data_IF_954036886444
#
_entry.id   IF_954036886444
#
_cell.length_a   1.000
_cell.length_b   1.000
_cell.length_c   1.000
_cell.angle_alpha   90.00
_cell.angle_beta   90.00
_cell.angle_gamma   90.00
#
_symmetry.space_group_name_H-M   'P 1'
#
loop_
_entity.id
_entity.type
_entity.pdbx_description
1 polymer ?
#
# COMPACT_ATOMS: atom_id res chain seq x y z
N UNK A 1 -7.47 -29.35 35.69
CA UNK A 1 -6.47 -29.96 34.20
C UNK A 1 -6.84 -29.69 32.97
N UNK A 2 -8.46 -29.67 33.21
CA UNK A 2 -9.14 -29.35 31.77
C UNK A 2 -8.66 -28.00 31.09
N UNK A 3 -9.13 -27.27 31.78
CA UNK A 3 -8.73 -25.69 31.87
C UNK A 3 -7.86 -25.06 31.37
N UNK A 4 -6.28 -25.67 31.86
CA UNK A 4 -5.02 -25.35 31.58
C UNK A 4 -4.56 -25.53 29.77
N UNK A 5 -5.06 -27.13 29.65
CA UNK A 5 -5.12 -27.58 28.46
C UNK A 5 -5.62 -26.88 27.58
N UNK A 6 -7.10 -26.66 27.56
CA UNK A 6 -7.93 -25.90 26.71
C UNK A 6 -7.58 -24.57 26.69
N UNK A 7 -6.54 -23.60 27.34
CA UNK A 7 -6.08 -22.33 27.33
C UNK A 7 -4.82 -22.54 26.62
N UNK A 8 -3.63 -23.20 26.83
CA UNK A 8 -2.85 -23.53 25.85
C UNK A 8 -3.26 -24.06 24.49
N UNK A 9 -4.21 -24.73 24.07
CA UNK A 9 -4.62 -25.28 22.72
C UNK A 9 -5.30 -23.83 21.90
N UNK A 10 -5.86 -23.40 22.40
CA UNK A 10 -6.65 -21.55 22.42
C UNK A 10 -5.01 -20.84 21.60
N UNK A 11 -3.66 -20.38 22.96
CA UNK A 11 -3.22 -19.89 22.51
C UNK A 11 -2.40 -20.34 21.45
N UNK A 12 -2.04 -21.59 21.07
CA UNK A 12 -1.23 -22.05 19.85
C UNK A 12 -1.89 -21.98 18.76
N UNK A 13 -3.79 -22.00 18.52
CA UNK A 13 -4.75 -21.93 17.73
C UNK A 13 -4.36 -20.53 16.97
N UNK A 14 -4.60 -19.30 18.11
CA UNK A 14 -4.37 -18.19 17.82
C UNK A 14 -3.14 -17.85 17.51
N UNK A 15 -2.07 -18.44 18.09
CA UNK A 15 -0.69 -18.80 17.12
C UNK A 15 -0.11 -19.30 16.10
N UNK A 16 -1.65 -20.05 15.27
CA UNK A 16 -1.50 -20.27 14.30
C UNK A 16 -2.10 -19.13 13.25
N UNK A 17 -1.87 -18.07 13.32
CA UNK A 17 -1.93 -16.73 12.83
C UNK A 17 -0.97 -16.91 11.71
N UNK A 18 -0.66 -17.80 10.45
CA UNK A 18 -0.14 -17.80 9.27
C UNK A 18 1.17 -17.07 9.39
N UNK A 19 2.10 -17.37 10.10
CA UNK A 19 3.35 -16.36 10.27
C UNK A 19 3.54 -16.32 8.32
N UNK A 20 3.32 -14.89 8.17
CA UNK A 20 3.34 -14.37 6.67
C UNK A 20 4.95 -14.33 6.28
N UNK A 21 5.07 -15.17 5.33
CA UNK A 21 6.98 -15.17 4.94
C UNK A 21 7.19 -13.62 4.57
N UNK A 22 7.32 -12.67 4.89
CA UNK A 22 7.52 -11.43 4.81
C UNK A 22 9.13 -11.30 3.97
N UNK A 23 9.00 -10.84 2.97
CA UNK A 23 10.76 -10.96 2.19
C UNK A 23 11.23 -9.28 2.40
N UNK A 24 12.42 -9.07 2.90
CA UNK A 24 13.65 -8.22 2.39
C UNK A 24 14.17 -8.22 1.56
N UNK A 25 13.73 -8.27 0.23
CA UNK A 25 14.70 -8.24 -0.89
C UNK A 25 15.47 -7.34 -1.34
N UNK A 26 17.04 -7.30 -1.07
CA UNK A 26 17.87 -6.28 -2.02
C UNK A 26 18.04 -6.01 -3.13
N UNK A 27 18.35 -4.83 -3.49
CA UNK A 27 18.91 -4.11 -4.86
C UNK A 27 19.17 -5.33 -5.68
N UNK A 28 20.58 -5.87 -5.21
CA UNK A 28 21.45 -6.63 -6.28
C UNK A 28 20.31 -8.30 -6.45
N UNK A 29 19.29 -8.18 -6.08
CA UNK A 29 18.55 -9.86 -6.55
C UNK A 29 17.68 -9.15 -7.80
N UNK A 30 17.96 -10.42 -8.57
CA UNK A 30 16.93 -10.08 -9.74
C UNK A 30 15.40 -10.01 -9.38
N UNK A 31 15.03 -10.89 -8.23
CA UNK A 31 13.52 -11.20 -7.90
C UNK A 31 12.93 -9.93 -7.44
N UNK A 32 13.98 -9.10 -6.66
CA UNK A 32 13.61 -7.56 -6.81
C UNK A 32 12.63 -6.56 -7.74
N UNK A 33 13.76 -7.13 -9.04
CA UNK A 33 13.43 -6.26 -10.32
C UNK A 33 11.68 -6.73 -11.08
N UNK A 34 11.92 -8.19 -11.18
CA UNK A 34 10.48 -9.41 -11.54
C UNK A 34 9.47 -8.84 -10.86
N UNK A 35 9.34 -8.69 -9.34
CA UNK A 35 8.14 -7.93 -8.54
C UNK A 35 8.15 -6.68 -8.53
N UNK A 36 9.11 -5.93 -8.66
CA UNK A 36 8.71 -4.02 -8.77
C UNK A 36 7.94 -4.43 -10.67
N UNK A 37 8.46 -4.96 -11.51
CA UNK A 37 7.48 -4.98 -12.55
C UNK A 37 6.55 -5.52 -12.59
N UNK A 38 6.19 -6.56 -12.06
CA UNK A 38 4.94 -7.20 -11.56
C UNK A 38 3.73 -6.22 -11.26
N UNK A 39 4.31 -5.65 -10.02
CA UNK A 39 3.26 -4.18 -8.80
C UNK A 39 3.17 -3.01 -10.02
N UNK A 40 4.31 -2.34 -10.62
CA UNK A 40 4.39 -1.14 -11.79
C UNK A 40 3.04 -2.07 -12.45
N UNK A 41 3.41 -3.06 -13.18
CA UNK A 41 1.83 -3.47 -14.40
C UNK A 41 0.43 -3.29 -13.58
N UNK A 42 0.18 -3.89 -12.33
CA UNK A 42 -0.93 -3.62 -11.57
C UNK A 42 -0.89 -2.52 -11.39
N UNK A 43 -0.37 -1.51 -10.91
CA UNK A 43 -0.40 -0.10 -10.98
C UNK A 43 -1.12 0.66 -11.56
N UNK A 44 -0.21 0.40 -13.49
CA UNK A 44 -0.66 0.37 -14.54
C UNK A 44 -2.19 0.30 -14.57
N UNK A 45 -2.69 -1.11 -15.05
CA UNK A 45 -4.01 -1.77 -15.26
C UNK A 45 -5.03 -1.37 -14.09
N UNK A 46 -4.71 -1.18 -13.18
CA UNK A 46 -5.78 -1.00 -11.74
C UNK A 46 -6.25 0.32 -11.94
N UNK A 47 -5.28 1.60 -12.41
CA UNK A 47 -5.85 2.79 -12.44
C UNK A 47 -6.92 3.09 -13.65
N UNK A 48 -6.62 2.52 -15.06
CA UNK A 48 -6.91 2.62 -15.95
C UNK A 48 -8.79 1.71 -16.47
N UNK A 49 -8.33 0.46 -15.27
CA UNK A 49 -10.17 0.20 -14.49
C UNK A 49 -11.06 1.03 -13.73
N UNK A 50 -10.35 1.65 -13.07
CA UNK A 50 -11.16 2.72 -12.25
C UNK A 50 -11.35 3.85 -13.13
N UNK A 51 -10.81 4.53 -13.58
CA UNK A 51 -11.17 5.36 -14.85
C UNK A 51 -12.23 5.13 -15.66
N UNK A 52 -12.34 3.93 -15.88
CA UNK A 52 -14.22 3.78 -16.54
C UNK A 52 -15.05 4.18 -15.42
N UNK A 53 -14.90 4.58 -14.08
CA UNK A 53 -16.39 4.85 -13.39
C UNK A 53 -15.67 6.40 -12.92
N UNK A 54 -16.79 7.16 -13.15
CA UNK A 54 -16.47 8.78 -13.06
C UNK A 54 -16.14 8.76 -11.57
N UNK A 55 -14.98 9.85 -11.49
CA UNK A 55 -14.31 10.23 -10.54
C UNK A 55 -12.88 8.51 -10.01
N UNK A 56 -13.26 7.89 -10.53
CA UNK A 56 -12.95 6.66 -9.96
C UNK A 56 -10.93 6.93 -9.37
N UNK A 57 -10.50 7.35 -10.74
CA UNK A 57 -8.85 7.78 -9.89
C UNK A 57 -8.95 8.07 -8.58
N UNK A 58 -9.53 9.32 -8.38
CA UNK A 58 -9.60 9.72 -6.56
C UNK A 58 -10.06 9.19 -5.78
N UNK A 59 -11.18 8.58 -6.33
CA UNK A 59 -12.02 8.01 -4.84
C UNK A 59 -11.40 7.00 -4.86
N UNK A 60 -11.18 5.56 -5.24
CA UNK A 60 -10.82 4.76 -5.50
C UNK A 60 -9.07 3.99 -4.90
N UNK A 61 -8.54 5.83 -5.52
CA UNK A 61 -6.65 5.77 -4.93
C UNK A 61 -5.97 4.22 -5.55
N UNK A 62 -6.25 3.80 -6.85
CA UNK A 62 -5.55 2.56 -7.21
C UNK A 62 -4.44 2.49 -7.15
N UNK A 63 -3.59 3.56 -7.71
CA UNK A 63 -2.18 3.73 -7.87
C UNK A 63 -1.28 3.45 -6.45
N UNK A 64 -2.03 3.56 -5.60
CA UNK A 64 -1.50 2.96 -4.14
C UNK A 64 -1.86 1.60 -4.08
N UNK A 65 -2.54 0.66 -4.58
CA UNK A 65 -2.95 -0.57 -3.84
C UNK A 65 -1.57 -1.36 -3.96
N UNK A 66 -1.22 -1.83 -5.51
CA UNK A 66 0.45 -2.27 -5.17
C UNK A 66 1.48 -2.33 -4.88
N UNK A 67 1.48 -0.68 -4.36
CA UNK A 67 2.57 -0.44 -3.80
C UNK A 67 2.45 -0.77 -2.02
N UNK A 68 1.33 -0.67 -1.60
CA UNK A 68 1.26 -1.31 -0.11
C UNK A 68 1.60 -2.36 -0.42
N UNK A 69 1.12 -3.58 -0.87
CA UNK A 69 1.33 -4.67 -1.40
C UNK A 69 2.86 -5.35 -1.31
N UNK A 70 3.85 -4.73 -2.28
CA UNK A 70 5.00 -4.54 -2.43
C UNK A 70 6.33 -4.49 -1.78
N UNK A 71 5.50 -3.10 -0.67
CA UNK A 71 6.28 -2.89 0.40
C UNK A 71 5.65 -3.57 1.78
N UNK A 72 4.53 -4.07 1.73
CA UNK A 72 4.60 -4.90 2.87
C UNK A 72 5.20 -6.17 2.72
N UNK A 73 4.43 -7.17 1.89
CA UNK A 73 5.38 -8.55 1.53
C UNK A 73 6.84 -8.73 0.91
N UNK A 74 7.49 -7.56 -0.03
CA UNK A 74 8.69 -7.59 -0.64
C UNK A 74 9.71 -6.91 -0.02
N UNK A 75 9.40 -5.52 1.31
CA UNK A 75 10.39 -4.87 1.56
C UNK A 75 10.07 -3.67 1.06
N UNK A 76 11.02 -2.49 1.82
CA UNK A 76 11.29 -1.41 1.22
C UNK A 76 11.31 -0.58 -0.22
N UNK A 77 12.76 -1.77 -0.46
CA UNK A 77 12.88 -1.29 -2.16
C UNK A 77 12.42 -1.71 -3.48
N UNK A 78 11.76 -2.97 -2.55
CA UNK A 78 10.51 -3.38 -3.88
C UNK A 78 9.76 -2.23 -3.88
N UNK A 79 9.07 -2.06 -2.62
CA UNK A 79 7.89 -0.72 -2.22
C UNK A 79 8.14 0.24 -2.92
N UNK A 80 9.77 0.72 -2.80
CA UNK A 80 10.04 2.09 -2.87
C UNK A 80 10.01 2.17 -4.50
N UNK A 81 10.74 1.36 -4.76
CA UNK A 81 11.08 1.15 -6.85
C UNK A 81 9.04 1.61 -7.26
N UNK A 82 8.27 0.24 -7.06
CA UNK A 82 7.16 0.45 -7.44
C UNK A 82 6.33 2.19 -6.76
N UNK A 83 6.65 2.11 -5.75
CA UNK A 83 5.77 3.54 -5.43
C UNK A 83 6.50 4.81 -6.62
N UNK A 84 7.52 4.94 -6.83
CA UNK A 84 8.34 6.43 -7.95
C UNK A 84 8.09 5.87 -9.55
N UNK A 85 7.90 4.47 -9.44
CA UNK A 85 8.08 4.52 -10.91
C UNK A 85 6.70 4.12 -11.71
N UNK A 86 5.60 3.57 -10.66
CA UNK A 86 3.97 3.49 -11.32
C UNK A 86 3.48 4.92 -11.37
N UNK A 87 3.71 5.78 -10.73
CA UNK A 87 2.66 7.10 -11.11
C UNK A 87 3.65 7.78 -12.06
N UNK A 88 5.02 7.83 -12.54
CA UNK A 88 5.71 8.25 -13.72
C UNK A 88 5.57 7.77 -14.77
N UNK A 89 5.20 6.27 -14.65
CA UNK A 89 5.21 5.49 -15.86
C UNK A 89 3.30 5.80 -16.24
N UNK A 90 2.66 5.98 -15.80
CA UNK A 90 1.29 6.21 -15.98
C UNK A 90 1.06 7.47 -16.41
N UNK A 91 1.92 8.65 -15.69
CA UNK A 91 1.88 9.95 -16.40
C UNK A 91 2.36 9.82 -17.73
N UNK A 92 3.32 9.28 -18.41
CA UNK A 92 4.13 9.15 -19.74
C UNK A 92 3.33 8.39 -20.05
N UNK A 93 2.86 7.45 -20.04
CA UNK A 93 2.06 6.56 -21.30
C UNK A 93 0.34 6.95 -21.51
N UNK A 94 -0.07 7.73 -20.23
CA UNK A 94 -1.64 8.30 -19.99
C UNK A 94 -1.62 9.80 -19.69
N UNK A 95 -0.65 10.48 -19.55
CA UNK A 95 -1.26 11.50 -18.96
C UNK A 95 -1.87 11.81 -17.64
N UNK A 96 -1.82 10.56 -16.86
CA UNK A 96 -2.61 10.44 -15.88
C UNK A 96 -1.78 9.92 -14.34
N UNK A 97 -1.38 10.27 -13.25
CA UNK A 97 -2.00 11.66 -12.62
C UNK A 97 -1.12 13.01 -13.70
N UNK A 98 -1.87 14.33 -13.78
CA UNK A 98 -1.76 15.34 -14.38
C UNK A 98 -0.35 15.49 -13.49
N UNK A 99 0.37 16.19 -14.01
CA UNK A 99 1.80 17.04 -14.26
C UNK A 99 1.53 17.78 -12.50
N UNK A 100 1.05 18.55 -12.43
CA UNK A 100 0.59 19.29 -11.05
C UNK A 100 0.44 18.67 -9.85
N UNK A 101 -0.16 17.06 -9.60
CA UNK A 101 -0.55 16.45 -8.75
C UNK A 101 0.37 15.11 -8.27
N UNK A 102 1.69 14.91 -9.84
CA UNK A 102 2.54 14.20 -9.24
C UNK A 102 3.24 14.37 -8.43
N UNK A 103 4.08 15.59 -8.25
CA UNK A 103 4.99 15.67 -6.87
C UNK A 103 3.93 14.84 -5.90
N UNK A 104 3.06 15.27 -5.17
CA UNK A 104 2.71 14.91 -4.19
C UNK A 104 2.15 13.72 -4.40
N UNK A 105 1.68 12.55 -5.37
CA UNK A 105 1.46 11.35 -5.32
C UNK A 105 2.70 10.67 -5.19
N UNK A 106 3.58 11.03 -5.98
CA UNK A 106 5.23 10.88 -5.52
C UNK A 106 5.37 10.53 -3.79
N UNK A 107 5.25 12.15 -3.02
CA UNK A 107 5.66 11.52 -1.85
C UNK A 107 4.74 10.71 -1.00
N UNK A 108 3.42 10.66 -1.71
CA UNK A 108 1.96 9.69 -0.73
C UNK A 108 2.56 8.58 -1.03
N UNK A 109 2.82 7.98 -2.50
CA UNK A 109 3.29 6.68 -2.40
C UNK A 109 4.89 6.04 -1.68
N UNK A 110 5.17 6.96 -1.60
CA UNK A 110 6.66 6.79 -0.93
C UNK A 110 6.60 6.93 0.40
N UNK A 111 5.57 7.63 0.71
CA UNK A 111 5.73 7.79 2.61
C UNK A 111 4.58 5.57 3.16
N UNK A 112 3.62 5.72 2.23
CA UNK A 112 2.83 4.07 1.88
C UNK A 112 3.93 3.45 1.80
N UNK A 113 5.22 2.80 0.76
CA UNK A 113 6.65 1.65 0.90
C UNK A 113 6.92 2.09 2.15
N UNK A 114 7.66 3.00 2.53
CA UNK A 114 7.90 3.16 3.91
C UNK A 114 7.17 2.64 5.11
N UNK A 115 6.19 3.12 5.21
CA UNK A 115 5.21 2.80 6.40
C UNK A 115 4.77 1.42 6.00
N UNK A 116 4.30 0.83 5.16
CA UNK A 116 4.11 -0.58 4.70
C UNK A 116 4.85 -1.22 5.40
N UNK A 117 6.34 -0.74 4.98
CA UNK A 117 7.93 -1.62 5.48
C UNK A 117 7.82 -1.67 6.23
N UNK A 118 8.35 -0.85 7.29
CA UNK A 118 7.94 -0.10 8.55
C UNK A 118 6.94 -1.33 9.15
N UNK A 119 5.97 -0.94 8.76
CA UNK A 119 4.63 -1.76 10.00
C UNK A 119 4.66 -3.40 9.32
N UNK A 120 4.90 -3.80 8.67
CA UNK A 120 5.69 -5.53 8.07
C UNK A 120 6.31 -5.58 9.38
N UNK A 121 7.34 -4.77 9.49
CA UNK A 121 9.24 -5.23 9.83
C UNK A 121 8.65 -5.80 11.73
N UNK A 122 8.03 -4.71 12.13
CA UNK A 122 7.63 -4.45 13.08
C UNK A 122 6.32 -5.57 13.41
N UNK A 123 5.20 -5.60 13.39
CA UNK A 123 3.91 -6.57 13.12
C UNK A 123 5.29 -8.20 12.61
N UNK A 124 5.30 -8.04 12.42
CA UNK A 124 6.35 -9.75 11.97
C UNK A 124 5.10 -10.74 11.20
N UNK A 125 3.63 -10.19 11.24
CA UNK A 125 2.96 -10.97 10.59
C UNK A 125 1.88 -9.90 9.49
N UNK A 126 0.66 -10.32 9.03
CA UNK A 126 -0.24 -9.94 8.41
C UNK A 126 -0.93 -9.39 9.18
N UNK A 127 -1.28 -8.15 9.43
CA UNK A 127 -2.22 -7.06 10.99
C UNK A 127 -3.23 -6.37 10.64
N UNK A 128 -4.10 -6.49 10.11
CA UNK A 128 -5.49 -5.63 9.80
C UNK A 128 -5.12 -4.05 10.41
N UNK A 129 -4.59 -4.11 12.34
CA UNK A 129 -4.68 -3.09 12.48
C UNK A 129 -3.76 -2.31 12.11
N UNK A 130 -2.11 -3.13 11.62
CA UNK A 130 -0.69 -2.77 10.92
C UNK A 130 -1.03 -1.81 9.95
N UNK A 131 -2.17 -2.28 9.07
CA UNK A 131 -2.49 -2.13 7.62
C UNK A 131 -3.24 -0.53 8.23
N UNK A 132 -4.34 -0.35 8.44
CA UNK A 132 -4.75 0.54 9.05
C UNK A 132 -3.98 1.34 9.48
N UNK A 133 -3.31 1.60 10.36
CA UNK A 133 -2.24 2.52 10.70
C UNK A 133 -1.36 2.98 9.15
N UNK A 134 -0.46 1.60 8.67
CA UNK A 134 -0.54 2.32 7.49
C UNK A 134 -1.23 2.91 6.54
N UNK A 135 -2.62 2.95 6.03
CA UNK A 135 -3.51 3.64 5.36
C UNK A 135 -3.31 4.95 5.57
N UNK A 136 -3.81 5.09 7.57
CA UNK A 136 -4.03 6.49 8.16
C UNK A 136 -2.48 7.51 7.75
N UNK A 137 -1.28 6.97 8.05
CA UNK A 137 -0.14 7.36 8.10
C UNK A 137 -0.06 8.21 6.94
N UNK A 138 -0.01 7.14 6.08
CA UNK A 138 0.66 7.69 4.68
C UNK A 138 -0.12 8.86 3.97
N UNK A 139 -2.00 8.85 4.82
CA UNK A 139 -2.33 9.89 3.77
C UNK A 139 -2.55 11.11 4.95
N UNK A 140 -2.36 11.17 5.82
CA UNK A 140 -2.59 12.13 7.22
C UNK A 140 -0.91 12.92 6.70
N UNK A 141 0.10 12.14 6.56
CA UNK A 141 1.17 12.98 6.60
C UNK A 141 1.54 13.73 5.13
N UNK A 142 0.84 12.66 4.04
CA UNK A 142 0.80 13.34 2.54
C UNK A 142 -0.05 14.01 2.15
N UNK A 143 -0.75 14.32 3.22
CA UNK A 143 -1.86 15.55 3.08
C UNK A 143 -1.08 17.13 3.50
N UNK A 144 -0.46 16.70 5.06
CA UNK A 144 0.50 17.75 5.40
C UNK A 144 1.57 18.49 4.15
N UNK A 145 2.24 17.61 3.59
CA UNK A 145 2.97 17.58 2.10
C UNK A 145 2.59 18.11 1.03
N UNK A 146 0.69 18.04 1.14
CA UNK A 146 0.52 18.45 -0.22
C UNK A 146 0.03 19.36 0.53
N UNK A 147 -0.56 20.22 0.92
CA UNK A 147 -0.92 21.26 1.63
C UNK A 147 0.08 21.90 1.83
N UNK A 148 1.27 21.59 2.01
CA UNK A 148 3.05 22.73 1.97
C UNK A 148 2.83 22.59 0.84
N UNK A 149 2.97 21.78 -0.36
CA UNK A 149 2.66 21.77 -1.70
C UNK A 149 2.17 23.01 -2.77
N UNK A 150 0.83 22.89 -2.19
CA UNK A 150 -0.36 23.56 -3.01
C UNK A 150 -0.48 24.83 -2.27
N UNK A 151 -0.37 24.91 -0.84
CA UNK A 151 -0.70 26.36 -0.02
C UNK A 151 -2.09 25.94 0.26
N UNK A 152 -3.05 25.38 -0.18
CA UNK A 152 -4.34 25.26 0.09
C UNK A 152 -4.43 24.18 0.73
N UNK A 153 -5.08 24.22 1.84
CA UNK A 153 -5.80 22.90 3.07
C UNK A 153 -6.85 22.53 2.59
N UNK A 154 -7.75 23.56 2.09
CA UNK A 154 -9.19 22.62 1.10
C UNK A 154 -9.09 22.08 0.08
N UNK A 155 -7.89 21.98 -0.59
CA UNK A 155 -7.63 21.15 -1.69
C UNK A 155 -6.56 19.90 -1.23
N UNK A 156 -5.98 19.93 -0.11
CA UNK A 156 -5.06 18.81 0.06
C UNK A 156 -6.08 18.02 0.90
N UNK A 157 -7.10 18.59 1.81
CA UNK A 157 -8.09 17.58 2.33
C UNK A 157 -8.98 16.77 1.23
N UNK A 158 -9.43 17.64 0.13
CA UNK A 158 -10.62 16.70 -0.77
C UNK A 158 -9.79 15.84 -1.16
N UNK A 159 -8.44 15.68 -1.50
CA UNK A 159 -8.43 14.35 -1.71
C UNK A 159 -7.79 13.16 -0.72
N UNK A 160 -7.96 13.62 0.85
CA UNK A 160 -8.44 12.43 1.48
C UNK A 160 -9.61 12.44 2.10
N UNK A 161 -10.67 13.38 1.91
CA UNK A 161 -11.92 13.30 2.11
C UNK A 161 -12.61 12.07 0.63
N UNK A 162 -11.91 12.52 -0.76
CA UNK A 162 -12.61 11.37 -1.47
C UNK A 162 -12.14 10.07 -1.97
N UNK A 163 -10.83 10.28 -1.23
CA UNK A 163 -9.95 9.03 -1.03
C UNK A 163 -10.43 7.80 -0.05
N UNK A 164 -11.48 8.08 0.83
CA UNK A 164 -12.06 7.08 1.58
C UNK A 164 -12.56 5.74 0.81
N UNK A 165 -13.17 5.83 0.26
CA UNK A 165 -13.26 4.06 -0.27
C UNK A 165 -12.27 3.16 -0.61
N UNK A 166 -11.05 4.09 -1.18
CA UNK A 166 -9.69 4.05 -1.95
C UNK A 166 -9.17 3.60 -0.63
N UNK A 167 -9.31 4.19 0.53
CA UNK A 167 -8.63 3.84 1.65
C UNK A 167 -9.29 2.38 2.26
N UNK A 168 -10.60 2.19 1.81
CA UNK A 168 -11.10 0.99 2.57
C UNK A 168 -10.68 -0.21 1.81
N UNK A 169 -10.54 -0.19 0.17
CA UNK A 169 -10.13 -0.88 0.00
C UNK A 169 -8.49 -1.52 -0.16
N UNK A 170 -7.86 -0.73 0.37
CA UNK A 170 -6.36 -0.66 0.43
C UNK A 170 -6.38 -1.64 1.99
N UNK A 171 -7.51 -1.09 3.00
CA UNK A 171 -6.99 -1.41 4.29
C UNK A 171 -7.58 -3.23 4.15
N UNK A 172 -9.13 -3.33 3.88
CA UNK A 172 -9.16 -4.87 3.74
C UNK A 172 -9.01 -5.41 2.47
N UNK A 173 -9.15 -5.29 1.38
CA UNK A 173 -8.50 -6.00 -0.16
C UNK A 173 -7.02 -5.97 0.26
N UNK A 174 -6.19 -4.71 0.52
CA UNK A 174 -4.95 -5.42 0.94
C UNK A 174 -4.38 -6.35 2.24
N UNK A 175 -5.48 -6.50 3.37
CA UNK A 175 -5.30 -7.55 4.10
C UNK A 175 -6.01 -8.54 3.23
N UNK A 176 -6.94 -9.10 2.34
CA UNK A 176 -7.58 -10.22 2.10
C UNK A 176 -6.00 -10.59 1.11
N UNK A 177 -6.00 -9.84 0.37
CA UNK A 177 -4.15 -10.47 -0.95
C UNK A 177 -3.39 -10.42 -0.52
N UNK A 178 -2.46 -9.63 0.61
CA UNK A 178 -1.34 -10.61 1.47
C UNK A 178 -1.61 -11.44 2.09
N UNK A 179 -3.17 -11.48 2.53
CA UNK A 179 -3.57 -12.80 3.25
C UNK A 179 -3.15 -14.48 2.76
N UNK A 180 -3.85 -14.08 1.06
CA UNK A 180 -3.86 -14.79 -0.02
C UNK A 180 -2.52 -15.21 -0.85
N UNK A 181 -1.85 -14.28 -0.92
CA UNK A 181 -0.44 -14.58 -1.31
C UNK A 181 0.68 -14.70 -0.16
N UNK A 182 0.39 -14.96 1.25
CA UNK A 182 1.23 -15.35 2.33
C UNK A 182 1.22 -17.04 2.31
N UNK A 183 -0.09 -17.22 2.14
CA UNK A 183 -0.07 -19.04 1.89
C UNK A 183 0.99 -19.97 1.07
N UNK A 184 0.96 -19.02 -0.04
CA UNK A 184 2.68 -19.30 -0.67
C UNK A 184 3.51 -19.24 -0.65
#
# INVERSE_FOLDING_TARGET
>A
NSHTKNRFINYNIIQMETSAKLYSLPFGNVKTYLFVLLFVAGNIALPQLCHLVPAGGPTLLPIYFFTLIAAYKYGFKVGLLTALLSPVINHLLFAMPAAAVLPAILIKSGLLAGTAALAARYAKNISLLALLGVVLSYQIIGTVFEWALCGNFFLAVQDFRMGIPGMLIQWFGGYALLKAIAKN
#
